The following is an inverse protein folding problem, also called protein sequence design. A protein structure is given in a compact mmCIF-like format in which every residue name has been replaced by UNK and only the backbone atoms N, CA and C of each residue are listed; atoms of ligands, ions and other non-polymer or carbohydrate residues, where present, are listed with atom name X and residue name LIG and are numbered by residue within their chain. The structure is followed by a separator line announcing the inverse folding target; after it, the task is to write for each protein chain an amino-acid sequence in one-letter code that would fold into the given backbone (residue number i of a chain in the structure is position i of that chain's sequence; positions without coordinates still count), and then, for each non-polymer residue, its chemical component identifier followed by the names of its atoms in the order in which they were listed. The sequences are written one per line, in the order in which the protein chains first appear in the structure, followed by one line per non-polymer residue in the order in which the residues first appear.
data_IF_852550572387
#
_entry.id   IF_852550572387
#
_cell.length_a   1.000
_cell.length_b   1.000
_cell.length_c   1.000
_cell.angle_alpha   90.00
_cell.angle_beta   90.00
_cell.angle_gamma   90.00
#
_symmetry.space_group_name_H-M   'P 1'
#
loop_
_entity.id
_entity.type
_entity.pdbx_description
1 polymer ?
#
# COMPACT_ATOMS: atom_id res chain seq x y z
N UNK A 1 -0.64 -17.97 17.30
CA UNK A 1 0.31 -17.50 17.19
C UNK A 1 -0.57 -16.21 16.31
N UNK A 2 -0.69 -15.20 16.57
CA UNK A 2 -1.80 -13.81 15.73
C UNK A 2 -1.37 -14.08 14.66
N UNK A 3 -1.72 -14.13 13.37
CA UNK A 3 -1.48 -13.80 11.83
C UNK A 3 -1.03 -12.81 11.99
N UNK A 4 -1.52 -11.34 12.20
CA UNK A 4 -0.88 -10.12 12.15
C UNK A 4 0.60 -10.17 12.17
N UNK A 5 0.93 -10.47 14.09
CA UNK A 5 2.21 -10.37 14.49
C UNK A 5 3.14 -11.10 12.87
N UNK A 6 2.40 -12.67 12.55
CA UNK A 6 3.76 -12.93 11.58
C UNK A 6 3.44 -12.02 10.01
N UNK A 7 2.35 -11.64 9.77
CA UNK A 7 2.74 -10.44 8.64
C UNK A 7 3.64 -9.41 9.09
N UNK A 8 3.45 -8.65 10.00
CA UNK A 8 4.00 -7.86 10.53
C UNK A 8 6.02 -7.92 10.85
N UNK A 9 6.54 -9.16 10.85
CA UNK A 9 7.70 -9.81 11.15
C UNK A 9 8.19 -9.79 9.92
N UNK A 10 7.31 -10.61 8.48
CA UNK A 10 7.57 -10.81 7.16
C UNK A 10 7.92 -9.37 6.32
N UNK A 11 7.22 -8.36 6.46
CA UNK A 11 7.06 -7.00 6.40
C UNK A 11 8.96 -6.57 6.76
N UNK A 12 8.76 -6.71 8.27
CA UNK A 12 10.26 -6.66 8.23
C UNK A 12 11.71 -7.26 7.79
N UNK A 13 11.56 -8.70 7.49
CA UNK A 13 12.32 -9.39 6.73
C UNK A 13 12.66 -8.89 5.24
N UNK A 14 11.23 -8.10 4.70
CA UNK A 14 11.41 -8.09 3.19
C UNK A 14 11.85 -6.92 3.10
N UNK A 15 11.95 -5.67 4.34
CA UNK A 15 12.45 -4.51 4.30
C UNK A 15 14.12 -4.58 4.37
N UNK A 16 14.72 -5.44 5.41
CA UNK A 16 16.28 -5.84 5.92
C UNK A 16 16.66 -6.52 4.19
N UNK A 17 16.12 -7.67 3.87
CA UNK A 17 16.74 -7.76 2.51
C UNK A 17 16.36 -6.66 1.48
N UNK A 18 15.69 -5.97 1.16
CA UNK A 18 15.67 -4.87 -0.02
C UNK A 18 17.07 -4.03 0.28
N UNK A 19 17.29 -3.83 1.63
CA UNK A 19 18.20 -2.82 2.01
C UNK A 19 19.66 -3.22 1.83
N UNK A 20 19.50 -4.57 2.43
CA UNK A 20 20.85 -5.55 2.23
C UNK A 20 20.99 -5.75 1.08
N UNK A 21 20.55 -6.05 -0.18
CA UNK A 21 20.71 -6.70 -1.42
C UNK A 21 20.19 -5.53 -2.57
N UNK A 22 20.23 -4.25 -2.46
CA UNK A 22 19.55 -3.03 -3.11
C UNK A 22 18.72 -3.96 -4.14
N UNK A 23 17.35 -4.11 -3.93
CA UNK A 23 16.78 -4.83 -4.51
C UNK A 23 15.02 -3.62 -4.03
N UNK A 24 14.44 -3.91 -5.07
CA UNK A 24 12.87 -3.23 -4.97
C UNK A 24 12.22 -4.14 -4.94
N UNK A 25 11.26 -3.99 -3.19
CA UNK A 25 10.17 -4.72 -3.00
C UNK A 25 8.58 -4.18 -3.20
N UNK A 26 7.64 -4.96 -4.29
CA UNK A 26 7.11 -4.32 -4.09
C UNK A 26 5.38 -5.15 -3.66
N UNK A 27 4.56 -4.62 -3.02
CA UNK A 27 3.80 -5.73 -1.85
C UNK A 27 2.38 -4.82 -2.75
N UNK A 28 1.47 -5.63 -2.71
CA UNK A 28 0.21 -5.89 -3.02
C UNK A 28 -0.75 -6.10 -1.84
N UNK A 29 -1.61 -5.25 -1.46
CA UNK A 29 -2.80 -5.25 -0.29
C UNK A 29 -4.24 -5.20 -0.88
N UNK A 30 -5.10 -6.30 -0.70
CA UNK A 30 -6.62 -5.79 -0.46
C UNK A 30 -6.95 -4.86 0.33
N UNK A 31 -7.94 -3.92 -0.26
CA UNK A 31 -8.89 -2.89 0.47
C UNK A 31 -10.02 -3.87 0.79
N UNK A 32 -10.33 -3.35 2.00
CA UNK A 32 -11.40 -4.14 2.70
C UNK A 32 -12.15 -2.55 3.40
N UNK A 33 -13.73 -2.72 3.62
CA UNK A 33 -14.57 -1.89 4.39
C UNK A 33 -13.87 -1.29 5.43
N UNK A 34 -13.81 -0.22 5.73
CA UNK A 34 -14.05 0.24 6.80
C UNK A 34 -15.46 1.16 7.48
N UNK A 35 -15.19 1.72 8.42
CA UNK A 35 -16.40 2.80 8.83
C UNK A 35 -16.76 3.80 7.84
N UNK A 36 -17.75 4.29 7.92
CA UNK A 36 -18.90 5.19 7.24
C UNK A 36 -18.58 4.81 6.25
N UNK A 37 -18.71 3.25 5.13
CA UNK A 37 -18.45 3.38 3.88
C UNK A 37 -16.81 3.38 3.12
N UNK A 38 -15.74 4.21 3.78
CA UNK A 38 -14.74 4.42 3.74
C UNK A 38 -14.01 2.86 3.21
N UNK A 39 -12.67 2.99 2.45
CA UNK A 39 -11.94 1.47 2.03
C UNK A 39 -10.67 1.88 3.19
N UNK A 40 -10.34 1.05 3.85
CA UNK A 40 -9.10 0.81 4.34
C UNK A 40 -8.02 -0.41 3.84
N UNK A 41 -6.66 -0.55 4.46
CA UNK A 41 -6.32 -1.90 3.94
C UNK A 41 -6.27 -2.63 4.68
N UNK A 42 -6.42 -3.95 4.55
CA UNK A 42 -6.56 -4.88 4.87
C UNK A 42 -5.78 -5.63 6.30
N UNK A 43 -4.34 -5.12 5.88
CA UNK A 43 -3.57 -5.63 7.08
C UNK A 43 -3.72 -4.40 8.10
N UNK A 44 -4.50 -3.42 8.33
CA UNK A 44 -4.34 -2.26 8.96
C UNK A 44 -3.30 -1.60 9.49
N UNK A 45 -3.63 -1.09 11.02
CA UNK A 45 -2.47 0.26 11.41
C UNK A 45 -1.26 -0.76 11.51
N UNK A 46 -1.02 -2.13 11.74
CA UNK A 46 0.23 -2.51 11.85
C UNK A 46 1.11 -2.46 10.95
N UNK A 47 0.90 -2.36 9.65
CA UNK A 47 1.15 -2.14 8.74
C UNK A 47 1.96 -1.44 8.13
N UNK A 48 1.37 -0.14 8.61
CA UNK A 48 0.98 1.47 8.07
C UNK A 48 2.83 1.62 7.66
N UNK A 49 3.83 1.57 8.67
CA UNK A 49 4.86 1.85 9.01
C UNK A 49 5.85 0.65 8.02
N UNK A 50 5.31 -0.25 7.92
CA UNK A 50 6.54 -1.07 7.32
C UNK A 50 6.61 -0.92 5.05
N UNK A 51 5.83 -0.49 4.77
CA UNK A 51 6.09 0.30 3.24
C UNK A 51 6.81 1.64 3.33
N UNK A 52 7.35 1.57 2.61
CA UNK A 52 8.26 3.02 2.50
C UNK A 52 7.44 4.41 1.85
N UNK A 53 6.82 3.41 0.60
CA UNK A 53 5.57 4.37 -0.35
C UNK A 53 4.44 3.58 -0.63
N UNK A 54 3.33 3.97 -0.30
CA UNK A 54 1.89 3.72 -0.32
C UNK A 54 1.06 4.17 -1.55
N UNK A 55 0.85 3.34 -2.29
CA UNK A 55 0.00 4.16 -3.51
C UNK A 55 -1.68 3.11 -3.16
N UNK A 56 -2.52 4.13 -3.89
CA UNK A 56 -3.63 3.91 -3.51
C UNK A 56 -4.21 3.34 -5.22
N UNK A 57 -4.50 2.04 -5.80
CA UNK A 57 -5.22 1.91 -7.00
C UNK A 57 -6.72 1.83 -7.10
N UNK A 58 -7.75 2.33 -7.77
CA UNK A 58 -8.85 2.60 -7.56
C UNK A 58 -8.85 2.96 -9.24
N UNK A 59 -10.34 1.75 -9.94
CA UNK A 59 -10.93 1.90 -10.94
C UNK A 59 -12.26 3.08 -10.88
N UNK A 60 -12.30 3.87 -12.31
CA UNK A 60 -13.47 4.48 -12.53
C UNK A 60 -14.02 3.30 -13.53
N UNK A 61 -15.73 3.11 -12.74
CA UNK A 61 -16.19 1.77 -13.81
C UNK A 61 -16.45 2.38 -14.96
N UNK A 62 -17.03 3.98 -14.94
CA UNK A 62 -17.72 4.49 -15.82
C UNK A 62 -16.66 5.07 -16.67
N UNK A 63 -15.28 5.28 -16.75
CA UNK A 63 -14.75 5.82 -18.13
C UNK A 63 -13.78 4.78 -18.22
N UNK A 64 -13.66 3.45 -17.72
CA UNK A 64 -12.46 2.44 -17.38
C UNK A 64 -11.21 2.84 -17.26
N UNK A 65 -10.82 4.36 -16.87
CA UNK A 65 -10.12 4.92 -16.56
C UNK A 65 -9.15 4.21 -15.12
N UNK A 66 -7.70 3.90 -15.00
CA UNK A 66 -7.62 3.46 -13.39
C UNK A 66 -7.05 5.00 -12.60
N UNK A 67 -7.20 5.31 -11.52
CA UNK A 67 -6.46 6.13 -11.02
C UNK A 67 -5.57 5.41 -9.44
N UNK A 68 -4.11 6.15 -10.01
CA UNK A 68 -2.97 5.83 -8.94
C UNK A 68 -3.18 7.30 -7.81
N UNK A 69 -3.43 7.15 -6.82
CA UNK A 69 -2.72 8.41 -5.43
C UNK A 69 -1.82 8.03 -4.59
N UNK A 70 -1.03 8.53 -4.13
CA UNK A 70 0.28 8.60 -3.34
C UNK A 70 -0.49 8.88 -1.48
N UNK A 71 -0.79 7.86 -1.15
CA UNK A 71 -1.05 7.52 0.21
C UNK A 71 0.18 7.88 1.35
N UNK A 72 1.38 7.62 1.12
CA UNK A 72 2.32 8.03 1.73
C UNK A 72 3.86 7.93 0.63
N UNK A 73 4.54 8.78 0.55
CA UNK A 73 5.67 9.17 0.41
C UNK A 73 7.14 9.81 1.02
N UNK A 74 8.11 8.86 1.41
CA UNK A 74 8.77 10.17 2.23
C UNK A 74 9.24 11.23 1.61
N UNK A 75 9.73 11.75 0.07
CA UNK A 75 9.97 12.86 -0.54
C UNK A 75 9.11 13.73 -1.53
N UNK A 76 7.51 12.73 -1.57
CA UNK A 76 7.01 13.49 -2.26
C UNK A 76 5.22 13.90 -1.87
N UNK A 77 5.12 14.89 -2.09
CA UNK A 77 3.71 15.62 -1.57
C UNK A 77 2.70 14.63 -1.69
N UNK A 78 2.23 14.21 -0.46
CA UNK A 78 1.00 12.91 -0.14
C UNK A 78 -0.13 13.86 -1.21
N UNK A 79 -1.34 12.90 -1.33
CA UNK A 79 -2.49 12.94 -2.31
C UNK A 79 -2.52 13.61 -3.77
N UNK A 80 -1.11 13.86 -4.44
CA UNK A 80 -1.07 13.31 -6.07
C UNK A 80 -1.63 12.46 -6.53
N UNK A 81 -2.20 12.51 -7.56
CA UNK A 81 -3.00 11.47 -8.15
C UNK A 81 -2.48 11.33 -9.82
N UNK A 82 -2.55 10.17 -10.22
CA UNK A 82 -2.25 10.08 -11.87
C UNK A 82 -3.15 8.95 -12.15
N UNK A 83 -3.90 9.57 -13.71
CA UNK A 83 -4.66 8.57 -14.35
C UNK A 83 -4.06 7.34 -15.09
N UNK A 84 -4.43 6.42 -15.18
CA UNK A 84 -4.18 5.38 -16.61
C UNK A 84 -5.16 4.50 -16.89
N UNK A 85 -4.45 4.40 -18.25
CA UNK A 85 -5.37 3.12 -19.00
C UNK A 85 -4.19 1.89 -19.01
N UNK A 86 -5.12 0.47 -18.85
CA UNK A 86 -4.08 -0.21 -19.07
C UNK A 86 -4.64 -1.42 -20.34
#
# INVERSE_FOLDING_TARGET
MNGRALMVYAGYLLKKLADQHNLAVLVTNHAVGGEGGTLKPALGESWKSIPHTRLLLSRDRTSNACNVTILKHSTKAFGKAARFVI
#
